data_IF_235676996351
#
_entry.id   IF_235676996351
#
_cell.length_a   1.000
_cell.length_b   1.000
_cell.length_c   1.000
_cell.angle_alpha   90.00
_cell.angle_beta   90.00
_cell.angle_gamma   90.00
#
_symmetry.space_group_name_H-M   'P 1'
#
loop_
_entity.id
_entity.type
_entity.pdbx_description
1 polymer ?
#
# COMPACT_ATOMS: atom_id res chain seq x y z
N UNK A 1 0.58 -54.17 21.13
CA UNK A 1 1.83 -53.14 21.17
C UNK A 1 1.54 -52.09 20.03
N UNK A 2 0.49 -51.27 19.79
CA UNK A 2 0.83 -50.32 18.45
C UNK A 2 1.03 -48.98 18.69
N UNK A 3 2.46 -48.52 18.03
CA UNK A 3 2.80 -47.61 18.29
C UNK A 3 1.88 -47.00 17.79
N UNK A 4 1.53 -44.84 18.34
CA UNK A 4 0.77 -44.00 18.09
C UNK A 4 1.18 -43.57 16.86
N UNK A 5 0.29 -43.95 15.31
CA UNK A 5 -0.31 -42.79 14.42
C UNK A 5 0.52 -41.07 14.83
N UNK A 6 1.31 -40.27 14.14
CA UNK A 6 1.70 -39.16 14.44
C UNK A 6 0.31 -38.55 13.35
N UNK A 7 -0.61 -38.00 14.19
CA UNK A 7 -1.34 -37.22 13.79
C UNK A 7 -1.00 -36.12 12.42
N UNK A 8 -1.24 -36.23 11.41
CA UNK A 8 -0.81 -35.45 10.46
C UNK A 8 -1.43 -34.05 10.81
N UNK A 9 -0.65 -33.28 10.69
CA UNK A 9 -1.45 -31.62 10.90
C UNK A 9 -2.40 -31.07 10.62
N UNK A 10 -3.72 -30.79 11.20
CA UNK A 10 -4.73 -30.28 10.34
C UNK A 10 -4.35 -29.03 9.59
N UNK A 11 -4.89 -29.34 8.78
CA UNK A 11 -4.91 -28.28 7.00
C UNK A 11 -4.93 -26.98 7.53
N UNK A 12 -5.67 -26.57 8.69
CA UNK A 12 -5.98 -25.05 9.45
C UNK A 12 -4.44 -24.76 9.81
N UNK A 13 -3.69 -25.44 10.73
CA UNK A 13 -2.75 -25.43 11.39
C UNK A 13 -1.29 -25.10 10.21
N UNK A 14 -1.03 -25.93 9.33
CA UNK A 14 -0.34 -25.65 8.01
C UNK A 14 -0.75 -24.50 7.10
N UNK A 15 -2.01 -23.95 7.30
CA UNK A 15 -2.45 -22.59 6.51
C UNK A 15 -1.86 -21.69 7.68
N UNK A 16 -1.82 -21.70 8.87
CA UNK A 16 -1.15 -20.84 9.68
C UNK A 16 -0.22 -20.46 9.66
N UNK A 17 0.69 -21.84 9.73
CA UNK A 17 2.20 -21.94 9.91
C UNK A 17 2.75 -21.08 8.25
N UNK A 18 1.70 -20.63 7.26
CA UNK A 18 2.36 -20.43 6.14
C UNK A 18 1.94 -19.10 5.81
N UNK A 19 0.92 -19.03 6.66
CA UNK A 19 0.64 -17.18 7.04
C UNK A 19 1.14 -16.30 8.56
N UNK A 20 1.89 -17.28 9.18
CA UNK A 20 2.82 -16.69 10.26
C UNK A 20 4.47 -16.72 9.19
N UNK A 21 4.78 -17.35 8.83
CA UNK A 21 5.87 -16.91 7.45
C UNK A 21 5.76 -15.97 6.53
N UNK A 22 4.38 -15.97 5.73
CA UNK A 22 3.97 -14.59 4.93
C UNK A 22 3.99 -13.40 5.78
N UNK A 23 3.65 -13.51 7.25
CA UNK A 23 3.41 -12.02 8.12
C UNK A 23 4.81 -11.47 8.22
N UNK A 24 5.55 -12.53 8.51
CA UNK A 24 7.35 -12.36 9.10
C UNK A 24 7.78 -12.11 7.58
N UNK A 25 7.61 -12.72 6.55
CA UNK A 25 8.34 -12.18 5.20
C UNK A 25 8.03 -10.80 5.06
N UNK A 26 6.28 -10.16 5.61
CA UNK A 26 6.37 -8.96 5.49
C UNK A 26 6.63 -8.23 6.17
N UNK A 27 7.00 -8.20 7.45
CA UNK A 27 7.70 -7.69 8.42
C UNK A 27 9.26 -7.62 8.23
N UNK A 28 9.75 -8.70 7.62
CA UNK A 28 10.82 -8.82 7.14
C UNK A 28 11.70 -8.29 5.90
N UNK A 29 10.66 -7.64 4.74
CA UNK A 29 10.80 -7.02 3.78
C UNK A 29 10.85 -5.63 3.43
N UNK A 30 9.87 -5.21 4.53
CA UNK A 30 10.18 -3.77 5.05
C UNK A 30 11.87 -3.00 5.86
N UNK A 31 13.15 -3.71 5.55
CA UNK A 31 14.08 -3.16 5.99
C UNK A 31 14.89 -3.52 5.39
N UNK A 32 14.57 -4.97 3.81
CA UNK A 32 16.23 -4.91 2.87
C UNK A 32 15.44 -5.43 1.53
N UNK A 33 15.20 -4.11 0.69
CA UNK A 33 15.68 -4.31 -0.52
C UNK A 33 15.86 -3.38 -0.90
N UNK A 34 17.14 -2.43 -0.53
CA UNK A 34 17.71 -1.53 -1.40
C UNK A 34 17.47 -2.23 -2.84
N UNK A 35 17.01 -2.97 -3.56
CA UNK A 35 16.64 -2.94 -4.62
C UNK A 35 16.60 -1.90 -5.72
N UNK A 36 17.41 -1.35 -6.60
CA UNK A 36 17.08 -0.25 -7.22
C UNK A 36 15.26 -0.26 -7.80
N UNK A 37 14.78 0.60 -7.14
CA UNK A 37 12.84 0.92 -7.60
C UNK A 37 13.12 1.31 -9.03
N UNK A 38 12.45 1.12 -9.49
CA UNK A 38 12.72 1.21 -11.20
C UNK A 38 12.60 2.41 -11.31
N UNK A 39 12.75 3.35 -12.17
CA UNK A 39 13.21 5.02 -12.49
C UNK A 39 11.78 5.46 -12.00
N UNK A 40 10.59 5.07 -12.57
CA UNK A 40 9.53 5.79 -12.29
C UNK A 40 9.02 5.94 -10.65
N UNK A 41 9.35 4.53 -9.97
CA UNK A 41 8.68 4.20 -8.19
C UNK A 41 9.84 5.09 -8.00
N UNK A 42 10.97 5.62 -7.94
CA UNK A 42 11.88 6.63 -7.44
C UNK A 42 11.36 8.05 -7.60
N UNK A 43 10.92 8.24 -8.95
CA UNK A 43 10.39 9.45 -9.29
C UNK A 43 9.40 9.95 -8.47
N UNK A 44 8.28 8.57 -8.28
CA UNK A 44 6.70 9.17 -7.17
C UNK A 44 7.25 9.58 -6.05
N UNK A 45 8.42 8.49 -5.97
CA UNK A 45 8.88 8.36 -4.37
C UNK A 45 9.42 10.03 -4.04
N UNK A 46 10.03 10.68 -5.02
CA UNK A 46 10.71 11.65 -4.73
C UNK A 46 9.96 12.79 -4.69
N UNK A 47 8.42 12.89 -5.75
CA UNK A 47 7.08 13.56 -5.96
C UNK A 47 6.68 13.71 -4.54
N UNK A 48 6.48 12.02 -3.65
CA UNK A 48 5.47 12.18 -2.72
C UNK A 48 6.33 13.41 -1.82
N UNK A 49 7.70 12.64 -1.12
CA UNK A 49 8.54 12.85 -0.02
C UNK A 49 8.74 14.63 -0.85
N UNK A 50 8.91 14.84 -1.70
CA UNK A 50 8.68 17.34 -2.19
C UNK A 50 7.45 17.47 -1.54
N UNK A 51 6.39 16.75 -1.99
CA UNK A 51 4.94 17.44 -1.57
C UNK A 51 5.09 17.28 0.37
N UNK A 52 5.18 16.80 0.75
CA UNK A 52 5.26 16.01 1.88
C UNK A 52 6.35 17.53 2.54
N UNK A 53 7.20 17.53 2.16
CA UNK A 53 7.93 18.80 2.65
C UNK A 53 7.67 20.08 2.55
N UNK A 54 7.04 20.17 2.26
CA UNK A 54 5.76 21.03 1.91
C UNK A 54 5.48 22.27 3.34
N UNK A 55 4.92 21.27 3.80
CA UNK A 55 4.18 21.32 5.12
C UNK A 55 5.40 21.49 6.68
N UNK A 56 6.59 20.74 5.97
CA UNK A 56 7.20 21.41 7.09
C UNK A 56 8.09 22.56 6.85
N UNK A 57 8.19 23.42 5.64
CA UNK A 57 8.88 24.16 5.43
C UNK A 57 7.88 25.64 5.29
N UNK A 58 6.61 25.31 5.23
CA UNK A 58 5.47 26.53 5.12
C UNK A 58 3.98 25.98 5.83
N UNK A 59 4.61 25.92 7.23
CA UNK A 59 3.34 25.38 7.89
C UNK A 59 2.18 26.21 7.87
N UNK A 60 2.29 27.84 8.32
CA UNK A 60 0.93 28.77 8.21
C UNK A 60 0.41 28.79 6.78
N UNK A 61 0.97 28.17 5.98
CA UNK A 61 -0.19 28.06 4.48
C UNK A 61 -0.11 26.79 4.06
N UNK A 62 0.16 25.67 4.86
CA UNK A 62 -0.18 24.50 4.76
C UNK A 62 -1.19 23.65 4.26
N UNK A 63 -2.24 24.02 4.85
CA UNK A 63 -3.45 23.87 4.76
C UNK A 63 -4.16 24.23 3.23
N UNK A 64 -3.20 24.96 2.35
CA UNK A 64 -3.65 25.24 1.31
C UNK A 64 -3.34 24.45 0.14
N UNK A 65 -2.19 23.39 0.67
CA UNK A 65 -1.48 22.31 -0.54
C UNK A 65 -1.98 21.02 -0.44
N UNK A 66 -3.59 21.27 -0.73
CA UNK A 66 -4.18 19.15 -0.09
C UNK A 66 -4.50 19.00 -1.60
N UNK A 67 -3.98 17.33 -2.12
CA UNK A 67 -4.36 16.91 -2.83
C UNK A 67 -4.13 15.39 -2.44
N UNK A 68 -5.18 15.17 -1.74
CA UNK A 68 -5.02 13.64 -0.96
C UNK A 68 -4.90 12.66 -1.77
N UNK A 69 -5.91 12.80 -3.03
CA UNK A 69 -6.10 11.83 -4.31
C UNK A 69 -4.54 11.46 -4.72
N UNK A 70 -3.78 12.25 -5.05
CA UNK A 70 -2.70 12.40 -5.97
C UNK A 70 -1.50 11.92 -4.84
N UNK A 71 -1.85 12.15 -3.64
CA UNK A 71 -0.60 11.74 -2.62
C UNK A 71 -1.01 10.38 -2.27
N UNK A 72 -2.20 10.13 -2.27
CA UNK A 72 -2.52 8.05 -2.12
C UNK A 72 -2.31 7.80 -3.27
N UNK A 73 -2.31 8.93 -4.67
CA UNK A 73 -1.73 7.52 -6.16
C UNK A 73 -0.19 7.54 -6.09
N UNK A 74 0.60 8.53 -5.63
CA UNK A 74 2.00 8.40 -5.53
C UNK A 74 2.40 7.08 -4.50
N UNK A 75 1.74 7.32 -3.27
CA UNK A 75 2.08 6.40 -2.18
C UNK A 75 1.60 4.71 -2.68
N UNK A 76 0.90 4.40 -3.32
CA UNK A 76 0.41 2.91 -3.76
C UNK A 76 1.12 2.43 -5.10
N UNK A 77 1.34 3.51 -5.56
CA UNK A 77 1.95 2.89 -7.44
C UNK A 77 3.63 3.09 -6.50
N UNK A 78 4.08 3.49 -5.36
CA UNK A 78 5.37 3.15 -5.03
C UNK A 78 5.45 1.65 -4.11
N UNK A 79 4.56 1.37 -3.34
CA UNK A 79 4.29 0.14 -2.46
C UNK A 79 3.90 -0.99 -3.63
N UNK A 80 3.08 -0.49 -5.04
CA UNK A 80 2.64 -1.80 -5.87
C UNK A 80 3.79 -2.21 -6.65
N UNK A 81 4.97 -1.35 -6.93
CA UNK A 81 6.23 -1.20 -7.28
C UNK A 81 6.88 -2.51 -6.27
N UNK A 82 6.97 -2.52 -5.47
CA UNK A 82 7.94 -2.95 -4.36
C UNK A 82 7.04 -4.32 -4.21
N UNK A 83 5.90 -4.73 -4.63
CA UNK A 83 5.30 -5.73 -4.67
C UNK A 83 4.09 -5.41 -3.00
N UNK A 84 4.76 -4.27 -2.70
CA UNK A 84 4.12 -4.13 -1.07
C UNK A 84 2.17 -4.13 -1.40
N UNK A 85 1.70 -4.45 -0.05
CA UNK A 85 0.25 -3.93 -0.19
C UNK A 85 -0.13 -3.37 1.19
N UNK A 86 -1.10 -2.18 0.67
CA UNK A 86 -1.54 -1.15 1.86
C UNK A 86 -2.77 -1.06 2.32
N UNK A 87 -2.28 -1.00 3.78
CA UNK A 87 -4.23 -0.96 4.29
C UNK A 87 -4.94 0.01 4.02
N UNK A 88 -5.92 0.09 4.12
CA UNK A 88 -6.96 1.46 4.05
C UNK A 88 -6.46 2.54 5.65
N UNK A 89 -5.97 1.64 6.32
CA UNK A 89 -5.18 2.74 7.64
C UNK A 89 -4.43 3.31 7.03
N UNK A 90 -2.81 2.73 6.30
CA UNK A 90 -1.70 3.12 6.34
C UNK A 90 -2.06 4.07 4.59
N UNK A 91 -3.28 3.64 3.82
CA UNK A 91 -3.26 4.55 2.57
C UNK A 91 -4.40 5.73 3.42
N UNK A 92 -4.37 6.36 4.13
CA UNK A 92 -5.31 7.11 4.93
C UNK A 92 -4.17 8.17 5.14
N UNK A 93 -2.89 7.78 6.17
CA UNK A 93 -2.12 8.06 6.36
C UNK A 93 -0.85 8.80 4.98
N UNK A 94 -1.30 7.68 4.37
CA UNK A 94 -0.10 7.91 2.73
C UNK A 94 -0.93 9.55 2.42
N UNK A 95 -2.31 9.63 2.16
CA UNK A 95 -3.11 10.71 1.40
C UNK A 95 -2.64 11.90 2.32
N UNK A 96 -2.19 12.14 3.39
CA UNK A 96 -1.55 13.99 3.96
C UNK A 96 -3.13 14.29 4.32
N UNK A 97 -3.96 13.89 4.05
CA UNK A 97 -5.56 14.18 4.70
C UNK A 97 -5.89 13.50 6.00
N UNK A 98 -6.86 14.53 6.55
CA UNK A 98 -8.07 13.90 7.63
C UNK A 98 -8.70 12.23 7.57
N UNK A 99 -8.49 11.94 7.96
CA UNK A 99 -8.85 10.30 8.00
C UNK A 99 -10.29 10.00 7.19
N UNK A 100 -10.95 11.28 7.38
CA UNK A 100 -12.91 11.14 7.00
C UNK A 100 -12.50 11.64 5.69
N UNK A 101 -11.82 12.58 5.58
CA UNK A 101 -11.69 13.28 3.94
C UNK A 101 -10.54 11.94 3.58
N UNK A 102 -9.58 11.00 3.76
CA UNK A 102 -8.94 10.17 3.11
C UNK A 102 -10.42 9.01 3.04
N UNK A 103 -10.92 7.99 3.81
CA UNK A 103 -12.00 7.53 3.60
C UNK A 103 -12.56 7.57 2.10
N UNK A 104 -13.31 8.67 2.69
CA UNK A 104 -14.44 9.57 1.43
C UNK A 104 -13.24 9.46 -0.10
N UNK A 105 -12.07 10.01 -0.19
CA UNK A 105 -11.48 10.01 -1.36
C UNK A 105 -11.35 8.30 -1.63
N UNK A 106 -10.83 7.44 -0.96
CA UNK A 106 -11.07 5.60 -1.32
C UNK A 106 -12.25 5.25 -1.72
N UNK A 107 -13.04 6.09 -1.04
CA UNK A 107 -14.83 5.58 -1.58
C UNK A 107 -14.70 6.14 -3.39
N UNK A 108 -14.25 7.67 -3.29
CA UNK A 108 -14.07 7.92 -4.77
C UNK A 108 -13.47 6.90 -5.97
N UNK A 109 -12.24 6.75 -5.34
CA UNK A 109 -11.46 6.05 -5.99
C UNK A 109 -11.81 4.32 -6.64
N UNK A 110 -12.49 3.80 -5.56
CA UNK A 110 -12.62 2.51 -5.94
C UNK A 110 -13.77 2.65 -7.04
N UNK A 111 -14.94 4.00 -6.56
CA UNK A 111 -16.43 3.57 -7.32
C UNK A 111 -15.77 4.28 -9.21
N UNK A 112 -14.02 4.99 -8.73
CA UNK A 112 -14.10 5.04 -10.53
C UNK A 112 -13.26 4.12 -11.52
N UNK A 113 -13.22 2.69 -10.36
CA UNK A 113 -11.91 1.50 -10.79
C UNK A 113 -10.12 2.75 -10.41
N UNK A 114 -10.02 3.33 -10.22
CA UNK A 114 -9.06 3.88 -10.20
C UNK A 114 -7.84 2.96 -8.63
N UNK A 115 -8.40 2.61 -8.01
CA UNK A 115 -7.91 1.58 -7.07
C UNK A 115 -8.61 0.25 -7.09
N UNK A 116 -8.24 -0.82 -6.59
CA UNK A 116 -8.83 -1.92 -5.99
C UNK A 116 -8.83 -2.29 -4.37
N UNK A 117 -9.96 -2.62 -3.81
CA UNK A 117 -9.78 -2.57 -2.86
C UNK A 117 -9.99 -4.26 -2.34
N UNK A 118 -8.95 -5.72 -1.62
CA UNK A 118 -9.02 -6.36 -1.78
C UNK A 118 -9.11 -6.66 0.20
N UNK A 119 -10.47 -7.79 0.43
CA UNK A 119 -10.08 -8.01 1.78
C UNK A 119 -9.03 -8.66 2.26
N UNK A 120 -8.65 -8.98 3.30
CA UNK A 120 -7.44 -9.53 4.09
C UNK A 120 -8.17 -11.15 4.19
N UNK A 121 -7.30 -11.87 3.38
CA UNK A 121 -8.28 -13.06 3.73
C UNK A 121 -7.93 -14.18 4.83
N UNK A 122 -6.98 -13.21 6.17
CA UNK A 122 -6.54 -14.02 7.15
C UNK A 122 -7.59 -12.94 8.77
N UNK A 123 -7.79 -11.98 8.18
CA UNK A 123 -8.34 -10.81 8.74
C UNK A 123 -9.32 -10.02 8.09
N UNK A 124 -11.24 -10.49 8.27
CA UNK A 124 -12.03 -9.86 8.07
C UNK A 124 -12.40 -8.29 8.39
N UNK A 125 -11.53 -8.00 9.04
CA UNK A 125 -11.47 -6.77 9.39
C UNK A 125 -10.33 -5.40 9.05
N UNK A 126 -8.96 -6.06 7.84
CA UNK A 126 -8.50 -5.55 7.35
C UNK A 126 -8.75 -5.94 5.51
N UNK A 127 -8.69 -4.74 5.00
CA UNK A 127 -8.60 -3.89 3.50
C UNK A 127 -7.39 -3.77 3.55
N UNK A 128 -7.27 -4.12 1.97
CA UNK A 128 -5.91 -3.26 1.01
C UNK A 128 -6.30 -2.98 -0.07
N UNK A 129 -5.67 -1.97 0.12
CA UNK A 129 -6.06 -1.08 -1.47
C UNK A 129 -4.57 -1.40 -2.34
N UNK A 130 -5.17 -1.34 -3.59
CA UNK A 130 -3.82 -0.95 -4.60
C UNK A 130 -4.59 -0.42 -5.82
N UNK A 131 -3.81 0.17 -6.76
CA UNK A 131 -3.95 0.55 -7.66
C UNK A 131 -4.44 -0.29 -8.85
N UNK A 132 -5.52 -0.20 -9.69
CA UNK A 132 -5.93 -0.94 -10.58
C UNK A 132 -4.69 -0.72 -11.64
N UNK A 133 -4.70 -1.77 -12.75
CA UNK A 133 -3.59 -2.16 -13.48
C UNK A 133 -3.44 -0.92 -14.34
N UNK A 134 -4.57 -0.56 -14.98
CA UNK A 134 -4.77 1.00 -15.73
C UNK A 134 -4.17 2.11 -15.01
N UNK A 135 -4.68 2.42 -13.70
CA UNK A 135 -4.52 3.61 -13.36
C UNK A 135 -2.65 3.17 -13.36
N UNK A 136 -2.55 1.95 -12.56
CA UNK A 136 -0.71 1.88 -12.61
C UNK A 136 -0.27 2.15 -14.13
N UNK A 137 -0.43 1.71 -15.01
CA UNK A 137 0.06 2.06 -16.33
C UNK A 137 -0.04 3.18 -16.48
N UNK A 138 -1.02 4.38 -16.69
CA UNK A 138 -1.03 5.88 -16.57
C UNK A 138 0.14 6.40 -15.75
N UNK A 139 -0.07 5.89 -14.24
CA UNK A 139 1.05 6.73 -13.69
C UNK A 139 3.18 6.39 -13.91
N UNK A 140 2.46 5.12 -14.47
CA UNK A 140 4.24 4.91 -15.04
C UNK A 140 4.43 5.80 -16.22
N UNK A 141 3.66 5.96 -17.36
CA UNK A 141 3.66 6.88 -18.25
C UNK A 141 4.03 7.98 -18.45
N UNK A 142 3.23 8.63 -17.28
CA UNK A 142 3.14 10.02 -16.78
C UNK A 142 4.60 10.08 -15.82
N UNK A 143 5.31 9.59 -14.70
CA UNK A 143 6.60 9.54 -14.37
C UNK A 143 7.64 9.54 -15.38
N UNK A 144 7.54 8.84 -16.73
CA UNK A 144 8.27 8.78 -17.28
C UNK A 144 8.70 10.20 -18.34
N UNK A 145 7.93 11.04 -18.25
CA UNK A 145 7.58 12.40 -19.20
C UNK A 145 7.75 13.84 -18.49
N UNK A 146 7.35 14.04 -17.19
CA UNK A 146 8.10 14.76 -15.83
C UNK A 146 9.26 14.77 -15.92
#
# INVERSE_FOLDING_TARGET
MNAPFAEKPPIDTVIREMHEALTHLKARKSTTSDGLLPAQAARAKELYVARRRRQEFLPEVSDLFHEPVWDMLLDLFVAGQRGDYISISSACIGSAAPSSTALRMIGVLEERAAILIEPDPFDRRRRFVKLSPAIQQQMADYLTHI
#
